data_IF_566198386211
#
_entry.id   IF_566198386211
#
_cell.length_a   1.000
_cell.length_b   1.000
_cell.length_c   1.000
_cell.angle_alpha   90.00
_cell.angle_beta   90.00
_cell.angle_gamma   90.00
#
_symmetry.space_group_name_H-M   'P 1'
#
loop_
_entity.id
_entity.type
_entity.pdbx_description
1 polymer ?
#
# COMPACT_ATOMS: atom_id res chain seq x y z
N UNK A 1 6.25 6.25 -19.89
CA UNK A 1 7.49 6.02 -19.20
C UNK A 1 7.24 5.19 -17.82
N UNK A 2 7.57 4.37 -17.58
CA UNK A 2 7.20 3.82 -15.43
C UNK A 2 7.93 4.76 -14.97
N UNK A 3 7.00 5.67 -14.12
CA UNK A 3 7.88 6.49 -13.21
C UNK A 3 8.38 5.41 -12.08
N UNK A 4 9.98 5.99 -11.68
CA UNK A 4 11.19 4.83 -10.99
C UNK A 4 9.83 4.97 -9.49
N UNK A 5 10.31 4.37 -8.45
CA UNK A 5 10.02 4.43 -6.90
C UNK A 5 10.38 5.75 -6.68
N UNK A 6 11.96 6.22 -7.01
CA UNK A 6 12.53 7.36 -5.75
C UNK A 6 11.52 8.45 -6.59
N UNK A 7 11.04 8.90 -8.33
CA UNK A 7 10.55 9.46 -8.44
C UNK A 7 9.08 9.50 -7.92
N UNK A 8 8.29 8.59 -7.56
CA UNK A 8 6.76 8.29 -7.15
C UNK A 8 7.05 8.55 -5.80
N UNK A 9 7.82 7.76 -4.66
CA UNK A 9 8.45 8.38 -3.34
C UNK A 9 8.29 9.90 -3.09
N UNK A 10 9.06 11.12 -4.29
CA UNK A 10 9.43 12.21 -3.77
C UNK A 10 8.46 13.58 -4.52
N UNK A 11 7.56 12.25 -5.52
CA UNK A 11 6.17 12.94 -6.00
C UNK A 11 4.83 13.16 -4.86
N UNK A 12 5.12 11.70 -4.12
CA UNK A 12 3.57 11.64 -3.30
C UNK A 12 4.09 12.27 -1.95
N UNK A 13 5.18 12.13 -1.30
CA UNK A 13 6.33 12.61 -0.27
C UNK A 13 5.56 13.94 0.06
N UNK A 14 5.42 14.69 -0.95
CA UNK A 14 4.79 16.23 -0.69
C UNK A 14 3.18 16.45 -0.37
N UNK A 15 2.53 15.23 -1.14
CA UNK A 15 1.07 15.08 -0.77
C UNK A 15 0.59 13.92 -0.13
N UNK A 16 1.19 14.20 1.44
CA UNK A 16 0.65 13.64 2.80
C UNK A 16 -0.78 13.48 3.02
N UNK A 17 -1.60 12.60 2.16
CA UNK A 17 -2.75 13.20 1.73
C UNK A 17 -3.52 12.90 2.78
N UNK A 18 -4.00 14.01 3.69
CA UNK A 18 -4.94 14.36 4.71
C UNK A 18 -6.38 13.48 4.41
N UNK A 19 -6.24 13.34 3.18
CA UNK A 19 -8.06 13.36 2.44
C UNK A 19 -8.22 11.97 2.85
N UNK A 20 -7.24 10.93 3.74
CA UNK A 20 -8.09 9.75 4.19
C UNK A 20 -8.75 9.75 5.60
N UNK A 21 -9.06 11.30 6.25
CA UNK A 21 -9.35 11.47 7.05
C UNK A 21 -10.34 12.71 6.88
N UNK A 22 -10.72 12.76 5.52
CA UNK A 22 -11.88 13.91 5.28
C UNK A 22 -11.39 15.35 5.21
N UNK A 23 -10.31 15.93 5.66
CA UNK A 23 -9.90 17.05 5.92
C UNK A 23 -10.04 17.70 4.25
N UNK A 24 -10.91 18.79 3.93
CA UNK A 24 -10.37 19.72 2.97
C UNK A 24 -9.03 19.80 2.69
N UNK A 25 -8.43 20.17 2.03
CA UNK A 25 -6.87 20.40 1.65
C UNK A 25 -7.19 21.77 1.27
N UNK A 26 -6.93 23.53 2.40
CA UNK A 26 -6.94 24.81 2.05
C UNK A 26 -6.11 25.15 1.13
N UNK A 27 -4.61 24.57 0.81
CA UNK A 27 -3.63 24.90 -0.05
C UNK A 27 -4.05 24.88 -1.60
N UNK A 28 -4.52 23.99 -2.03
CA UNK A 28 -4.70 23.99 -3.18
C UNK A 28 -3.50 22.96 -3.90
N UNK A 29 -2.32 21.97 -2.53
CA UNK A 29 -1.12 21.97 -3.45
C UNK A 29 -1.81 20.52 -3.98
N UNK A 30 -2.77 20.64 -4.77
CA UNK A 30 -2.77 19.16 -5.98
C UNK A 30 -1.70 19.37 -7.16
N UNK A 31 -0.73 19.72 -6.98
CA UNK A 31 0.65 19.34 -8.11
C UNK A 31 0.80 17.73 -8.02
N UNK A 32 0.40 16.93 -7.11
CA UNK A 32 0.69 15.61 -7.36
C UNK A 32 -0.89 14.54 -7.56
N UNK A 33 -1.06 13.93 -8.64
CA UNK A 33 -1.96 13.22 -9.01
C UNK A 33 -1.48 11.67 -8.31
N UNK A 34 -1.51 11.42 -7.47
CA UNK A 34 -1.12 10.44 -6.30
C UNK A 34 -2.03 10.53 -4.97
N UNK A 35 -2.82 8.86 -5.24
CA UNK A 35 -3.40 8.19 -3.62
C UNK A 35 -2.31 7.61 -3.34
N UNK A 36 -1.84 8.20 -1.94
CA UNK A 36 -1.06 7.39 -1.43
C UNK A 36 -1.90 6.34 -0.03
N UNK A 37 -2.03 5.44 0.42
CA UNK A 37 -2.34 4.76 0.81
C UNK A 37 -1.82 3.86 2.13
N UNK A 38 -1.62 4.36 3.60
CA UNK A 38 -0.71 3.52 4.23
C UNK A 38 -1.31 2.16 4.79
N UNK A 39 -0.94 1.35 4.68
CA UNK A 39 -1.80 -0.38 5.20
C UNK A 39 -1.67 -0.25 6.73
N UNK A 40 -0.89 0.34 7.34
CA UNK A 40 -1.10 0.63 8.83
C UNK A 40 -2.09 0.83 9.02
N UNK A 41 -2.93 2.34 8.23
CA UNK A 41 -4.13 3.14 9.13
C UNK A 41 -5.28 2.78 8.24
N UNK A 42 -5.03 1.04 7.74
CA UNK A 42 -6.29 0.47 7.06
C UNK A 42 -7.49 0.27 8.57
N UNK A 43 -8.85 0.39 8.10
CA UNK A 43 -9.60 0.26 9.00
C UNK A 43 -10.03 -1.02 9.61
N UNK A 44 -9.38 -1.96 8.66
CA UNK A 44 -9.50 -3.58 9.23
C UNK A 44 -8.58 -4.41 8.52
N UNK A 45 -7.48 -4.64 9.01
CA UNK A 45 -6.56 -5.21 9.23
C UNK A 45 -6.22 -7.02 8.75
N UNK A 46 -7.91 -7.34 8.71
CA UNK A 46 -8.11 -9.29 8.82
C UNK A 46 -7.15 -10.11 9.58
N UNK A 47 -6.27 -10.78 9.25
CA UNK A 47 -5.70 -11.56 9.72
C UNK A 47 -4.21 -10.90 9.37
N UNK A 48 -3.71 -9.79 9.26
CA UNK A 48 -2.60 -8.96 8.90
C UNK A 48 -1.92 -8.70 10.82
N UNK A 49 -0.60 -8.52 10.74
CA UNK A 49 -0.36 -7.73 11.88
C UNK A 49 0.79 -6.63 11.82
N UNK A 50 0.46 -5.75 12.40
CA UNK A 50 1.56 -4.91 12.64
C UNK A 50 2.66 -4.85 13.18
N UNK A 51 4.09 -4.82 11.97
CA UNK A 51 5.23 -5.21 12.31
C UNK A 51 6.46 -3.91 12.37
N UNK A 52 6.67 -3.52 13.58
CA UNK A 52 6.87 -2.18 13.70
C UNK A 52 8.80 -2.40 13.14
N UNK A 53 9.13 -3.38 12.94
CA UNK A 53 10.40 -3.38 13.22
C UNK A 53 11.71 -2.68 12.48
N UNK A 54 10.86 -2.07 11.01
CA UNK A 54 11.44 -1.08 10.59
C UNK A 54 11.14 0.42 10.65
N UNK A 55 10.19 1.08 11.41
CA UNK A 55 9.71 2.26 11.78
C UNK A 55 10.75 3.07 11.53
N UNK A 56 11.39 2.85 12.88
CA UNK A 56 12.74 3.46 12.71
C UNK A 56 13.43 4.22 11.68
N UNK A 57 13.85 2.92 10.19
CA UNK A 57 14.67 3.25 9.42
C UNK A 57 13.39 3.87 8.29
N UNK A 58 12.20 3.19 8.28
CA UNK A 58 11.46 3.20 6.96
C UNK A 58 10.05 4.54 7.42
N UNK A 59 10.13 4.81 8.25
CA UNK A 59 8.98 5.65 8.48
C UNK A 59 7.78 5.18 8.98
N UNK A 60 7.08 3.93 8.43
CA UNK A 60 6.55 3.34 9.09
C UNK A 60 6.36 1.45 9.01
N UNK A 61 5.69 1.15 9.67
CA UNK A 61 5.31 -0.59 10.08
C UNK A 61 5.12 -1.52 8.61
N UNK A 62 5.15 -2.61 8.53
CA UNK A 62 4.74 -3.24 7.57
C UNK A 62 3.70 -4.10 8.48
N UNK A 63 2.56 -4.61 7.34
CA UNK A 63 1.21 -5.11 7.34
C UNK A 63 2.20 -6.48 7.14
N UNK A 64 2.23 -7.59 8.22
CA UNK A 64 2.69 -8.62 8.22
C UNK A 64 1.50 -9.85 7.91
N UNK A 65 1.63 -10.39 7.07
CA UNK A 65 1.02 -12.15 6.76
C UNK A 65 1.45 -13.09 7.78
N UNK A 66 1.86 -13.03 8.55
CA UNK A 66 2.69 -14.15 9.68
C UNK A 66 2.07 -15.66 9.52
N UNK A 67 1.12 -15.39 9.39
CA UNK A 67 0.55 -16.59 8.32
C UNK A 67 0.91 -18.19 8.68
N UNK A 68 1.95 -18.68 9.24
CA UNK A 68 2.49 -20.23 9.56
C UNK A 68 2.27 -20.78 8.30
N UNK A 69 2.14 -19.94 6.77
CA UNK A 69 1.98 -20.90 5.46
C UNK A 69 0.76 -21.13 5.43
N UNK A 70 -0.25 -20.72 6.16
CA UNK A 70 -2.03 -20.56 5.63
C UNK A 70 -2.37 -18.90 5.68
N UNK A 71 -3.09 -19.07 4.01
CA UNK A 71 -3.25 -17.66 3.97
C UNK A 71 -3.99 -17.03 5.06
N UNK A 72 -4.06 -15.46 5.32
CA UNK A 72 -5.00 -14.73 6.13
C UNK A 72 -5.86 -13.76 6.00
N UNK A 73 -6.92 -13.40 6.27
CA UNK A 73 -7.96 -12.89 5.89
C UNK A 73 -7.01 -11.56 5.59
N UNK A 74 -8.40 -11.09 4.59
CA UNK A 74 -7.67 -9.44 3.61
C UNK A 74 -7.43 -8.21 4.68
N UNK A 75 -6.74 -7.34 4.82
CA UNK A 75 -6.97 -6.42 5.31
C UNK A 75 -7.67 -4.90 4.14
N UNK A 76 -8.58 -4.18 4.22
CA UNK A 76 -9.28 -3.61 4.22
C UNK A 76 -9.52 -1.90 4.41
N UNK A 77 -9.59 -1.18 3.66
CA UNK A 77 -10.30 -0.13 3.44
C UNK A 77 -10.48 0.86 2.49
N UNK A 78 -11.25 1.78 3.01
CA UNK A 78 -12.11 2.60 1.55
C UNK A 78 -10.96 3.83 1.33
N UNK A 79 -10.94 4.06 0.46
CA UNK A 79 -10.47 5.34 -0.10
C UNK A 79 -10.66 6.42 -1.40
N UNK A 80 -11.07 7.61 -1.45
CA UNK A 80 -11.51 8.51 -1.91
C UNK A 80 -10.22 8.60 -3.52
N UNK A 81 -10.93 8.51 -4.90
CA UNK A 81 -9.68 8.87 -5.80
C UNK A 81 -9.89 10.09 -5.97
N UNK A 82 -9.21 11.28 -6.07
CA UNK A 82 -9.06 12.55 -6.32
C UNK A 82 -9.71 12.70 -7.73
N UNK A 83 -9.52 11.89 -8.97
CA UNK A 83 -10.54 12.64 -10.27
C UNK A 83 -10.77 10.75 -11.05
N UNK A 84 -11.34 10.35 -11.80
CA UNK A 84 -11.28 9.63 -13.31
C UNK A 84 -9.86 9.29 -13.68
N UNK A 85 -9.73 7.99 -13.84
CA UNK A 85 -8.45 7.54 -14.97
C UNK A 85 -8.01 6.65 -14.46
N UNK A 86 -6.81 6.17 -15.48
CA UNK A 86 -6.02 5.19 -15.59
C UNK A 86 -5.16 5.47 -14.16
N UNK A 87 -4.97 4.79 -13.08
CA UNK A 87 -3.78 4.99 -12.05
C UNK A 87 -2.87 3.55 -12.08
N UNK A 88 -1.74 3.99 -12.43
CA UNK A 88 -0.61 2.82 -11.65
C UNK A 88 -0.39 2.73 -10.26
N UNK A 89 -0.83 1.20 -10.23
CA UNK A 89 -0.60 0.74 -8.63
C UNK A 89 1.22 0.49 -8.50
N UNK A 90 1.59 1.01 -7.40
CA UNK A 90 2.75 0.47 -7.07
C UNK A 90 2.32 0.01 -5.42
N UNK A 91 3.20 -1.21 -4.74
CA UNK A 91 3.18 -1.77 -3.84
C UNK A 91 4.06 -1.80 -2.94
N UNK A 92 4.65 -1.49 -2.06
CA UNK A 92 5.69 -1.73 -1.50
C UNK A 92 5.39 -2.57 -0.38
N UNK A 93 6.38 -3.67 -0.62
CA UNK A 93 6.56 -4.92 -0.01
C UNK A 93 7.68 -5.62 0.16
N UNK A 94 7.89 -6.40 0.94
CA UNK A 94 8.99 -7.00 1.44
C UNK A 94 8.67 -8.58 1.20
N UNK A 95 9.46 -9.73 0.30
CA UNK A 95 9.30 -11.04 0.74
C UNK A 95 10.84 -11.45 1.89
N UNK A 96 10.06 -11.84 2.71
CA UNK A 96 10.73 -12.43 4.51
C UNK A 96 11.55 -13.94 4.63
N UNK A 97 11.33 -14.45 3.02
CA UNK A 97 11.05 -15.93 3.13
C UNK A 97 11.65 -15.73 1.41
N UNK A 98 12.66 -15.26 1.13
CA UNK A 98 12.91 -15.60 -0.26
C UNK A 98 13.82 -16.56 -0.86
N UNK A 99 13.64 -17.57 -1.87
CA UNK A 99 14.48 -18.62 -2.09
C UNK A 99 13.51 -18.87 -3.34
N UNK A 100 14.10 -20.52 -3.60
CA UNK A 100 14.13 -21.35 -4.60
C UNK A 100 12.36 -22.06 -5.01
N UNK A 101 10.97 -21.45 -3.93
CA UNK A 101 10.09 -21.76 -3.93
C UNK A 101 8.95 -20.53 -3.87
N UNK A 102 7.90 -20.90 -3.77
CA UNK A 102 7.07 -20.20 -3.92
C UNK A 102 6.62 -19.17 -2.83
N UNK A 103 7.17 -17.76 -2.57
CA UNK A 103 7.16 -17.14 -1.82
C UNK A 103 5.64 -16.95 -0.96
N UNK A 104 5.38 -17.65 0.50
CA UNK A 104 4.76 -18.02 1.66
C UNK A 104 3.50 -16.29 1.37
N UNK A 105 4.51 -15.45 1.34
CA UNK A 105 3.99 -14.14 1.47
C UNK A 105 3.07 -13.50 0.12
N UNK A 106 2.74 -14.18 -0.69
CA UNK A 106 2.15 -14.00 -1.58
C UNK A 106 0.73 -13.61 -1.53
N UNK A 107 0.20 -12.08 -2.28
CA UNK A 107 -0.86 -11.92 -1.98
C UNK A 107 -1.15 -10.56 -3.82
N UNK A 108 -2.39 -10.47 -3.42
CA UNK A 108 -2.82 -9.62 -4.30
C UNK A 108 -3.70 -8.47 -3.82
N UNK A 109 -3.54 -7.64 -4.78
CA UNK A 109 -4.27 -6.20 -4.52
C UNK A 109 -5.82 -5.98 -5.20
N UNK A 110 -6.75 -5.84 -4.14
CA UNK A 110 -8.38 -5.38 -5.10
C UNK A 110 -8.43 -3.88 -5.09
N UNK A 111 -9.41 -3.50 -6.11
CA UNK A 111 -10.12 -2.10 -6.30
C UNK A 111 -11.27 -2.72 -5.86
N UNK A 112 -12.18 -2.12 -5.44
CA UNK A 112 -13.75 -2.22 -5.47
C UNK A 112 -13.92 -3.69 -5.84
N UNK A 113 -13.24 -4.55 -5.24
CA UNK A 113 -13.74 -6.04 -5.33
C UNK A 113 -13.17 -6.72 -6.48
N UNK A 114 -12.13 -5.80 -7.43
CA UNK A 114 -11.74 -6.41 -8.73
C UNK A 114 -10.29 -6.86 -8.50
N UNK A 115 -9.61 -8.19 -8.84
CA UNK A 115 -8.64 -8.04 -8.03
C UNK A 115 -7.44 -7.35 -9.31
N UNK A 116 -6.37 -7.00 -9.10
CA UNK A 116 -5.48 -6.43 -9.76
C UNK A 116 -4.66 -7.79 -10.75
N UNK A 117 -4.28 -7.81 -11.84
CA UNK A 117 -3.31 -9.18 -12.33
C UNK A 117 -2.44 -9.13 -11.59
N UNK A 118 -1.47 -8.43 -11.12
CA UNK A 118 -0.40 -8.55 -10.60
C UNK A 118 -0.10 -9.46 -9.30
N UNK A 119 0.61 -10.56 -9.04
CA UNK A 119 0.58 -11.07 -7.52
C UNK A 119 1.99 -10.27 -6.67
N UNK A 120 2.08 -9.86 -5.67
CA UNK A 120 2.68 -9.25 -4.95
C UNK A 120 3.17 -10.09 -3.89
N UNK A 121 4.73 -9.70 -3.16
CA UNK A 121 4.93 -10.60 -2.38
C UNK A 121 6.22 -11.60 -3.06
N UNK A 122 5.97 -12.19 -4.23
CA UNK A 122 7.05 -13.08 -5.35
C UNK A 122 8.52 -12.71 -4.52
#
# INVERSE_FOLDING_TARGET
>A
MPLSRRDFLATCAAGMSLAALGFDDPAGSHGAACLLLEARAFSDHGGWILDPQFEDQMGAPYLLAHGLGKPVAPARTTALFPATGTYHCWVRTRNWCPGAWEAPGRFQVAVAGQPLATVFGT
#
